data_IF_065560506859
#
_entry.id   IF_065560506859
#
_cell.length_a   1.000
_cell.length_b   1.000
_cell.length_c   1.000
_cell.angle_alpha   90.00
_cell.angle_beta   90.00
_cell.angle_gamma   90.00
#
_symmetry.space_group_name_H-M   'P 1'
#
loop_
_entity.id
_entity.type
_entity.pdbx_description
1 polymer ?
#
# COMPACT_ATOMS: atom_id res chain seq x y z
N UNK A 1 12.65 8.05 -133.66
CA UNK A 1 13.71 8.65 -133.75
C UNK A 1 14.89 8.99 -132.63
N UNK A 2 15.50 7.84 -131.92
CA UNK A 2 16.74 7.58 -132.30
C UNK A 2 17.60 9.14 -131.09
N UNK A 3 18.48 7.86 -130.58
CA UNK A 3 19.60 8.47 -130.04
C UNK A 3 20.26 9.23 -129.35
N UNK A 4 21.38 9.01 -128.60
CA UNK A 4 22.42 7.99 -128.01
C UNK A 4 23.05 8.26 -126.63
N UNK A 5 22.77 7.13 -125.92
CA UNK A 5 23.74 6.64 -125.70
C UNK A 5 25.27 7.88 -124.68
N UNK A 6 25.68 7.79 -123.59
CA UNK A 6 27.23 8.08 -123.28
C UNK A 6 27.22 7.35 -121.73
N UNK A 7 27.67 6.12 -121.96
CA UNK A 7 29.26 5.53 -120.77
C UNK A 7 28.50 5.24 -119.88
N UNK A 8 28.97 3.95 -119.30
CA UNK A 8 29.25 3.13 -118.30
C UNK A 8 30.35 2.81 -117.85
N UNK A 9 31.33 2.84 -116.90
CA UNK A 9 31.00 1.37 -116.67
C UNK A 9 31.07 1.37 -114.71
N UNK A 10 30.09 0.76 -114.53
CA UNK A 10 30.52 -1.31 -114.19
C UNK A 10 31.34 -1.33 -112.89
N UNK A 11 30.84 -0.98 -111.70
CA UNK A 11 31.99 -1.68 -110.66
C UNK A 11 31.42 -3.18 -110.11
N UNK A 12 32.38 -3.83 -110.70
CA UNK A 12 32.56 -5.20 -110.41
C UNK A 12 32.64 -6.08 -108.79
N UNK A 13 31.78 -6.86 -108.20
CA UNK A 13 31.72 -7.08 -106.97
C UNK A 13 32.31 -8.83 -107.51
N UNK A 14 33.53 -9.01 -106.94
CA UNK A 14 33.94 -10.58 -106.65
C UNK A 14 32.88 -11.09 -105.86
N UNK A 15 31.94 -11.52 -105.61
CA UNK A 15 31.55 -12.98 -104.77
C UNK A 15 30.01 -12.97 -105.68
N UNK A 16 30.07 -13.81 -106.70
CA UNK A 16 28.33 -14.22 -107.37
C UNK A 16 28.06 -15.03 -106.44
N UNK A 17 26.61 -14.69 -105.97
CA UNK A 17 25.42 -15.45 -105.90
C UNK A 17 24.28 -15.08 -105.84
N UNK A 18 23.32 -14.80 -106.71
CA UNK A 18 22.10 -14.54 -106.46
C UNK A 18 21.53 -15.60 -106.13
N UNK A 19 20.31 -16.00 -104.95
CA UNK A 19 19.06 -16.58 -105.71
C UNK A 19 18.29 -16.33 -104.85
N UNK A 20 16.92 -15.47 -105.17
CA UNK A 20 15.27 -14.98 -105.33
C UNK A 20 14.63 -15.97 -104.25
N UNK A 21 13.88 -15.07 -103.59
CA UNK A 21 12.17 -16.01 -103.76
C UNK A 21 12.27 -16.72 -102.34
N UNK A 22 11.19 -16.19 -101.32
CA UNK A 22 10.36 -16.74 -101.21
C UNK A 22 9.31 -16.28 -99.92
N UNK A 23 8.14 -15.44 -100.81
CA UNK A 23 6.60 -14.75 -100.04
C UNK A 23 6.22 -16.28 -98.67
N UNK A 24 5.96 -15.61 -97.66
CA UNK A 24 5.23 -16.01 -96.61
C UNK A 24 4.44 -15.24 -95.76
N UNK A 25 3.17 -14.27 -95.70
CA UNK A 25 2.76 -13.45 -95.04
C UNK A 25 1.90 -14.59 -93.93
N UNK A 26 1.55 -14.26 -92.71
CA UNK A 26 0.21 -14.67 -92.11
C UNK A 26 0.97 -15.63 -90.78
N UNK A 27 0.99 -14.47 -89.98
CA UNK A 27 1.33 -15.59 -88.09
C UNK A 27 1.07 -14.85 -87.10
N UNK A 28 -0.19 -13.82 -87.05
CA UNK A 28 -0.50 -13.43 -85.84
C UNK A 28 -0.99 -14.21 -84.79
N UNK A 29 -0.55 -15.53 -84.13
CA UNK A 29 -1.04 -16.17 -83.10
C UNK A 29 0.06 -15.77 -82.13
N UNK A 30 -0.08 -14.32 -81.48
CA UNK A 30 -1.29 -14.97 -79.87
C UNK A 30 -0.70 -15.94 -79.11
N UNK A 31 -0.34 -15.05 -77.65
CA UNK A 31 -0.69 -15.74 -76.58
C UNK A 31 0.33 -16.37 -76.26
N UNK A 32 1.89 -15.88 -75.61
CA UNK A 32 1.81 -16.51 -74.19
C UNK A 32 2.38 -15.13 -73.06
N UNK A 33 1.39 -15.50 -72.20
CA UNK A 33 0.97 -14.21 -71.10
C UNK A 33 2.31 -14.04 -70.48
N UNK A 34 3.25 -13.22 -70.61
CA UNK A 34 4.14 -13.00 -69.65
C UNK A 34 3.47 -11.31 -68.63
N UNK A 35 2.61 -11.84 -68.16
CA UNK A 35 2.11 -11.23 -66.96
C UNK A 35 3.13 -11.69 -65.64
N UNK A 36 4.25 -11.33 -66.18
CA UNK A 36 4.90 -11.26 -64.16
C UNK A 36 3.93 -10.28 -63.54
N UNK A 37 3.20 -11.10 -62.78
CA UNK A 37 3.24 -10.82 -61.35
C UNK A 37 4.03 -10.69 -60.26
N UNK A 38 4.07 -9.51 -59.69
CA UNK A 38 5.27 -9.74 -58.91
C UNK A 38 4.44 -10.83 -57.69
N UNK A 39 5.14 -12.28 -56.94
CA UNK A 39 5.12 -12.92 -56.03
C UNK A 39 4.81 -12.44 -54.57
N UNK A 40 4.44 -11.00 -54.95
CA UNK A 40 3.92 -10.37 -53.43
C UNK A 40 3.01 -10.62 -52.98
N UNK A 41 1.69 -11.33 -53.89
CA UNK A 41 0.70 -11.18 -53.36
C UNK A 41 -0.05 -12.64 -52.83
N UNK A 42 0.62 -13.33 -53.29
CA UNK A 42 0.45 -15.16 -53.08
C UNK A 42 1.23 -15.93 -51.63
N UNK A 43 2.06 -14.89 -50.91
CA UNK A 43 2.50 -15.64 -50.00
C UNK A 43 1.87 -15.28 -48.18
N UNK A 44 1.51 -16.52 -48.05
CA UNK A 44 0.71 -16.62 -46.79
C UNK A 44 2.00 -16.00 -45.75
N UNK A 45 1.48 -15.07 -44.71
CA UNK A 45 2.02 -14.72 -43.91
C UNK A 45 2.34 -15.75 -42.78
N UNK A 46 3.98 -15.92 -43.17
CA UNK A 46 4.40 -17.02 -42.21
C UNK A 46 5.30 -16.29 -41.21
N UNK A 47 5.47 -16.93 -39.92
CA UNK A 47 5.40 -16.24 -38.71
C UNK A 47 7.15 -15.68 -38.91
N UNK A 48 7.74 -16.81 -39.47
CA UNK A 48 9.24 -16.78 -39.71
C UNK A 48 9.98 -15.50 -40.67
N UNK A 49 8.56 -14.97 -41.68
CA UNK A 49 9.25 -14.22 -42.12
C UNK A 49 9.85 -12.72 -41.41
N UNK A 50 8.78 -12.38 -40.36
CA UNK A 50 8.93 -11.91 -39.27
C UNK A 50 10.39 -11.58 -38.85
N UNK A 51 10.83 -12.53 -38.54
CA UNK A 51 11.91 -12.94 -37.85
C UNK A 51 13.45 -12.56 -38.93
N UNK A 52 13.33 -12.96 -40.45
CA UNK A 52 13.98 -12.47 -41.18
C UNK A 52 14.24 -11.10 -41.45
N UNK A 53 13.00 -10.16 -41.74
CA UNK A 53 12.51 -8.68 -41.11
C UNK A 53 12.95 -8.17 -39.67
N UNK A 54 13.03 -8.72 -38.63
CA UNK A 54 13.93 -8.50 -37.98
C UNK A 54 15.12 -8.15 -37.74
N UNK A 55 16.14 -8.84 -38.68
CA UNK A 55 17.54 -9.09 -38.84
C UNK A 55 17.99 -7.98 -39.47
N UNK A 56 17.35 -7.38 -40.65
CA UNK A 56 17.56 -6.31 -41.21
C UNK A 56 17.58 -4.97 -40.51
N UNK A 57 16.61 -4.91 -39.94
CA UNK A 57 16.62 -3.67 -38.65
C UNK A 57 16.05 -3.61 -37.26
N UNK A 58 17.12 -4.82 -36.79
CA UNK A 58 17.05 -4.89 -35.39
C UNK A 58 17.43 -3.88 -34.82
N UNK A 59 18.43 -3.43 -35.10
CA UNK A 59 18.49 -1.85 -34.02
C UNK A 59 17.49 -0.63 -34.07
N UNK A 60 16.69 -0.91 -34.97
CA UNK A 60 14.68 0.03 -35.05
C UNK A 60 13.98 -0.26 -34.57
N UNK A 61 14.10 -2.22 -33.86
CA UNK A 61 13.47 -2.86 -33.08
C UNK A 61 13.64 -1.95 -31.30
N UNK A 62 14.89 -2.46 -31.14
CA UNK A 62 15.63 -1.76 -30.11
C UNK A 62 15.70 -0.90 -29.85
N UNK A 63 16.19 0.21 -30.66
CA UNK A 63 15.62 1.42 -29.96
C UNK A 63 14.27 1.82 -30.08
N UNK A 64 13.46 1.69 -30.55
CA UNK A 64 11.48 1.67 -30.32
C UNK A 64 11.57 0.85 -29.28
N UNK A 65 11.94 -0.31 -28.68
CA UNK A 65 11.82 -0.94 -27.53
C UNK A 65 12.64 -0.45 -26.34
N UNK A 66 13.34 0.32 -26.16
CA UNK A 66 14.12 1.27 -25.71
C UNK A 66 13.39 2.38 -24.88
N UNK A 67 12.61 3.02 -26.31
CA UNK A 67 12.22 4.48 -26.02
C UNK A 67 10.79 3.85 -25.27
N UNK A 68 10.28 2.77 -25.88
CA UNK A 68 8.44 2.29 -24.96
C UNK A 68 9.24 1.89 -23.65
N UNK A 69 9.90 0.88 -23.22
CA UNK A 69 10.86 0.73 -21.83
C UNK A 69 10.74 2.07 -20.83
N UNK A 70 11.87 3.01 -21.73
CA UNK A 70 11.99 4.02 -20.58
C UNK A 70 10.69 5.11 -20.78
N UNK A 71 9.76 5.18 -21.55
CA UNK A 71 8.47 5.84 -21.54
C UNK A 71 7.60 5.45 -19.68
N UNK A 72 7.46 4.08 -20.20
CA UNK A 72 6.77 3.20 -19.24
C UNK A 72 7.56 3.43 -17.53
N UNK A 73 8.86 3.64 -17.76
CA UNK A 73 9.97 3.59 -16.71
C UNK A 73 9.50 4.69 -15.82
N UNK A 74 9.19 6.05 -16.76
CA UNK A 74 9.35 7.11 -16.73
C UNK A 74 7.56 7.44 -15.78
N UNK A 75 6.41 6.85 -16.96
CA UNK A 75 5.22 7.22 -16.13
C UNK A 75 5.22 6.20 -14.95
N UNK A 76 5.72 5.10 -14.50
CA UNK A 76 5.88 4.34 -13.49
C UNK A 76 6.87 4.65 -12.43
N UNK A 77 7.60 5.84 -12.53
CA UNK A 77 8.05 6.44 -11.94
C UNK A 77 7.25 7.66 -11.04
N UNK A 78 6.75 8.45 -11.77
CA UNK A 78 5.61 9.67 -12.13
C UNK A 78 4.00 9.04 -11.13
N UNK A 79 3.81 8.02 -11.58
CA UNK A 79 2.80 7.42 -10.82
C UNK A 79 2.60 6.54 -9.64
N UNK A 80 4.13 6.47 -9.51
CA UNK A 80 3.80 5.35 -7.88
C UNK A 80 4.40 6.21 -6.67
N UNK A 81 3.34 6.94 -6.08
CA UNK A 81 3.80 7.31 -4.74
C UNK A 81 4.33 6.41 -3.89
N UNK A 82 5.19 6.67 -2.97
CA UNK A 82 6.46 6.23 -2.14
C UNK A 82 5.26 6.25 -0.74
N UNK A 83 4.61 5.80 -0.63
CA UNK A 83 3.95 5.40 0.49
C UNK A 83 4.76 5.22 1.51
N UNK A 84 5.38 5.47 2.59
CA UNK A 84 5.83 5.11 4.01
C UNK A 84 4.78 4.77 4.92
N UNK A 85 4.97 4.21 5.38
CA UNK A 85 3.94 3.14 6.70
C UNK A 85 4.72 3.64 7.91
N UNK A 86 4.07 4.00 8.55
CA UNK A 86 5.05 4.34 10.39
C UNK A 86 4.30 2.80 11.25
N UNK A 87 4.56 2.22 11.93
CA UNK A 87 3.97 1.14 13.07
C UNK A 87 4.65 1.44 14.71
N UNK A 88 3.96 1.24 15.16
CA UNK A 88 4.11 1.52 16.59
C UNK A 88 3.40 -0.14 17.24
N UNK A 89 3.88 -0.46 17.92
CA UNK A 89 3.76 -1.97 18.90
C UNK A 89 3.32 -2.03 20.37
N UNK A 90 1.99 -2.15 20.85
CA UNK A 90 1.73 -1.97 22.46
C UNK A 90 1.50 -2.96 22.28
N UNK A 91 2.31 -3.67 23.72
CA UNK A 91 2.35 -4.89 24.19
C UNK A 91 1.18 -4.61 25.46
N UNK A 92 0.08 -5.35 25.47
CA UNK A 92 -0.51 -5.57 26.77
C UNK A 92 -0.40 -7.28 27.61
N UNK A 93 0.02 -7.07 28.83
CA UNK A 93 0.03 -8.20 29.34
C UNK A 93 -1.45 -8.42 29.79
N UNK A 94 -2.40 -9.31 29.44
CA UNK A 94 -3.83 -9.70 30.09
C UNK A 94 -3.72 -10.06 31.31
N UNK A 95 -3.71 -9.62 32.12
CA UNK A 95 -3.80 -9.66 33.30
C UNK A 95 -5.36 -10.22 33.92
N UNK A 96 -5.76 -11.30 33.73
CA UNK A 96 -7.16 -12.16 34.09
C UNK A 96 -7.28 -12.40 35.26
N UNK A 97 -6.54 -11.08 36.10
CA UNK A 97 -7.47 -11.66 37.88
C UNK A 97 -8.68 -11.40 38.01
N UNK A 98 -9.19 -12.94 37.60
CA UNK A 98 -10.60 -13.04 38.53
C UNK A 98 -10.21 -13.10 39.73
N UNK A 99 -10.47 -12.48 40.65
CA UNK A 99 -10.06 -12.91 41.89
C UNK A 99 -11.48 -12.37 42.76
N UNK A 100 -12.29 -14.21 42.82
CA UNK A 100 -12.90 -14.70 43.66
C UNK A 100 -14.19 -13.57 43.87
N UNK A 101 -15.23 -12.74 43.62
CA UNK A 101 -16.25 -11.98 43.55
C UNK A 101 -16.52 -11.17 41.80
N UNK A 102 -17.64 -11.67 41.60
CA UNK A 102 -18.10 -11.27 40.55
C UNK A 102 -18.87 -9.98 41.04
N UNK A 103 -18.43 -9.39 41.66
CA UNK A 103 -19.36 -7.83 41.55
C UNK A 103 -19.89 -7.93 40.08
N UNK A 104 -21.13 -6.68 40.05
CA UNK A 104 -21.01 -6.18 38.73
C UNK A 104 -20.45 -5.22 38.80
N UNK A 105 -18.78 -5.40 38.14
CA UNK A 105 -17.80 -4.34 38.56
C UNK A 105 -17.79 -3.74 37.28
N UNK A 106 -17.97 -2.12 37.51
CA UNK A 106 -18.32 -0.97 36.35
C UNK A 106 -17.43 -1.25 35.36
N UNK A 107 -18.14 -1.64 34.23
CA UNK A 107 -17.50 -2.01 33.00
C UNK A 107 -15.68 -1.91 33.00
N UNK A 108 -15.21 -3.19 32.57
CA UNK A 108 -13.70 -3.21 31.93
C UNK A 108 -13.78 -3.03 30.66
N UNK A 109 -14.19 -2.11 30.33
CA UNK A 109 -13.74 -1.64 28.79
C UNK A 109 -12.51 -1.69 28.32
N UNK A 110 -11.60 -1.87 29.01
CA UNK A 110 -9.95 -2.00 28.73
C UNK A 110 -9.99 -3.27 28.17
N UNK A 111 -10.53 -4.44 28.83
CA UNK A 111 -10.35 -5.69 28.47
C UNK A 111 -10.97 -6.47 26.99
N UNK A 112 -11.60 -5.88 26.58
CA UNK A 112 -12.27 -5.66 24.98
C UNK A 112 -11.35 -4.84 24.14
N UNK A 113 -10.66 -5.82 23.45
CA UNK A 113 -9.87 -5.12 22.19
C UNK A 113 -10.32 -4.45 21.44
N UNK A 114 -11.86 -4.78 20.56
CA UNK A 114 -12.35 -4.05 19.90
C UNK A 114 -12.54 -2.69 20.42
N UNK A 115 -12.98 -3.06 22.07
CA UNK A 115 -13.42 -1.35 22.77
C UNK A 115 -11.91 -0.59 22.77
N UNK A 116 -10.86 -0.82 23.04
CA UNK A 116 -9.44 -0.38 23.53
C UNK A 116 -9.17 0.28 21.43
N UNK A 117 -9.31 -0.60 20.72
CA UNK A 117 -9.44 -0.24 19.00
C UNK A 117 -9.94 1.15 18.98
N UNK A 118 -11.30 0.97 19.38
CA UNK A 118 -11.97 2.53 18.85
C UNK A 118 -11.73 3.43 19.93
N UNK A 119 -11.15 2.93 21.23
CA UNK A 119 -10.40 4.29 22.12
C UNK A 119 -9.81 4.83 21.12
N UNK A 120 -8.91 4.60 20.74
CA UNK A 120 -7.63 4.85 20.31
C UNK A 120 -7.78 6.01 18.81
N UNK A 121 -9.28 5.67 18.18
CA UNK A 121 -9.58 6.11 17.35
C UNK A 121 -10.49 7.20 17.40
N UNK A 122 -10.70 7.41 19.22
CA UNK A 122 -11.35 8.34 19.70
C UNK A 122 -10.95 9.56 19.99
N UNK A 123 -11.72 10.52 20.10
CA UNK A 123 -11.40 11.82 20.34
C UNK A 123 -10.63 12.09 21.49
N UNK A 124 -10.70 11.19 22.22
CA UNK A 124 -10.28 11.51 24.08
C UNK A 124 -8.61 10.93 23.90
N UNK A 125 -8.30 10.38 22.59
CA UNK A 125 -7.20 10.22 22.73
C UNK A 125 -6.59 10.97 21.07
N UNK A 126 -7.26 11.18 20.55
CA UNK A 126 -6.95 11.49 18.71
C UNK A 126 -6.34 13.47 19.28
N UNK A 127 -7.51 13.58 19.90
CA UNK A 127 -7.61 15.57 20.37
C UNK A 127 -6.29 15.80 21.32
N UNK A 128 -5.63 15.38 22.27
CA UNK A 128 -4.90 15.71 22.78
C UNK A 128 -3.55 15.51 22.44
N UNK A 129 -3.33 14.25 21.34
CA UNK A 129 -2.29 14.10 20.33
C UNK A 129 -2.00 15.43 19.71
N UNK A 130 -3.17 15.73 19.09
CA UNK A 130 -2.60 17.10 18.01
C UNK A 130 -2.63 18.25 18.68
N UNK A 131 -2.83 18.37 20.77
CA UNK A 131 -2.32 19.42 21.18
C UNK A 131 -0.69 19.16 21.22
N UNK A 132 0.04 18.61 21.37
CA UNK A 132 1.05 18.32 21.37
C UNK A 132 2.21 19.08 20.65
N UNK A 133 2.95 19.48 20.75
CA UNK A 133 3.82 20.66 20.20
C UNK A 133 4.38 20.04 19.05
N UNK A 134 4.20 20.90 17.88
CA UNK A 134 4.62 20.47 16.48
C UNK A 134 3.82 19.49 15.81
N UNK A 135 2.44 19.16 16.30
CA UNK A 135 1.93 18.15 15.42
C UNK A 135 1.05 18.59 14.56
N UNK A 136 0.20 19.74 14.90
CA UNK A 136 -0.52 20.31 14.49
C UNK A 136 -0.18 21.63 12.91
N UNK A 137 1.00 21.48 13.10
CA UNK A 137 1.84 22.26 12.08
C UNK A 137 2.41 21.84 10.56
N UNK A 138 2.80 20.05 11.18
CA UNK A 138 2.48 18.78 9.93
C UNK A 138 2.38 18.80 8.50
N UNK A 139 2.79 18.99 7.79
CA UNK A 139 1.87 19.17 6.32
C UNK A 139 0.86 18.55 5.86
N UNK A 140 0.60 17.07 6.46
CA UNK A 140 -0.66 16.21 6.40
C UNK A 140 -1.23 16.69 6.95
N UNK A 141 -0.97 17.73 8.38
CA UNK A 141 -2.60 18.25 9.11
C UNK A 141 -2.37 19.89 8.81
N UNK A 142 -1.97 20.29 8.33
CA UNK A 142 -2.00 21.69 8.31
C UNK A 142 -3.19 22.19 7.17
N UNK A 143 -3.56 21.45 5.88
CA UNK A 143 -4.35 21.52 5.28
C UNK A 143 -5.71 21.26 5.51
N UNK A 144 -5.80 20.42 6.26
CA UNK A 144 -7.10 19.66 6.76
C UNK A 144 -8.11 20.56 7.45
N UNK A 145 -9.33 20.47 7.07
CA UNK A 145 -10.32 21.34 7.82
C UNK A 145 -10.44 20.75 9.42
N UNK A 146 -10.99 19.03 9.21
CA UNK A 146 -10.75 18.57 10.77
C UNK A 146 -9.71 17.58 10.70
N UNK A 147 -8.36 17.76 11.33
CA UNK A 147 -7.31 16.82 11.56
C UNK A 147 -7.82 15.35 12.77
N UNK A 148 -8.91 15.71 13.26
CA UNK A 148 -8.97 15.06 14.09
C UNK A 148 -9.99 13.64 13.73
N UNK A 149 -10.85 13.91 12.20
CA UNK A 149 -11.47 12.92 11.88
C UNK A 149 -10.83 12.10 10.50
N UNK A 150 -9.44 13.36 10.17
CA UNK A 150 -8.46 12.69 8.75
C UNK A 150 -7.63 11.66 10.06
N UNK A 151 -7.10 11.56 10.80
CA UNK A 151 -6.06 11.06 12.05
C UNK A 151 -7.05 9.63 11.93
N UNK A 152 -8.76 9.76 12.31
CA UNK A 152 -9.13 8.26 13.05
C UNK A 152 -9.61 7.25 11.53
N UNK A 153 -9.63 8.45 10.32
CA UNK A 153 -9.57 7.64 9.26
C UNK A 153 -8.24 6.62 8.32
N UNK A 154 -7.26 8.02 8.32
CA UNK A 154 -5.68 7.52 8.20
C UNK A 154 -4.91 6.08 9.42
N UNK A 155 -5.70 6.32 10.11
CA UNK A 155 -5.32 5.83 11.24
C UNK A 155 -6.18 4.10 11.27
N UNK A 156 -4.98 3.27 10.90
CA UNK A 156 -5.02 1.92 11.07
C UNK A 156 -4.98 1.34 12.39
N UNK A 157 -5.78 0.52 13.43
CA UNK A 157 -5.46 -0.26 14.50
C UNK A 157 -6.04 -1.60 14.15
N UNK A 158 -4.79 -2.42 14.62
CA UNK A 158 -5.10 -3.98 14.34
C UNK A 158 -4.07 -4.59 15.81
N UNK A 159 -4.96 -6.04 15.64
CA UNK A 159 -4.08 -7.05 16.29
C UNK A 159 -3.07 -8.02 15.87
N UNK A 160 -1.63 -8.07 16.35
CA UNK A 160 -0.61 -9.04 15.62
C UNK A 160 -0.86 -10.07 16.90
N UNK A 161 -1.68 -11.01 16.83
CA UNK A 161 -1.49 -12.29 17.76
C UNK A 161 -2.68 -12.01 18.81
N UNK A 162 -2.37 -12.14 20.24
CA UNK A 162 -3.43 -11.95 21.16
C UNK A 162 -2.80 -10.70 22.24
N UNK A 163 -1.57 -10.68 22.46
CA UNK A 163 -1.01 -9.27 23.15
C UNK A 163 -0.64 -7.98 22.82
N UNK A 164 -0.60 -7.90 21.51
CA UNK A 164 0.08 -7.15 20.14
C UNK A 164 -0.63 -6.15 20.02
N UNK A 165 -1.18 -5.12 20.35
CA UNK A 165 -1.76 -3.85 19.65
C UNK A 165 -0.56 -3.54 18.77
N UNK A 166 -1.14 -3.23 17.18
CA UNK A 166 -0.66 -2.53 16.40
C UNK A 166 -1.33 -1.30 15.83
N UNK A 167 -0.28 -0.01 16.00
CA UNK A 167 -1.65 1.00 15.06
C UNK A 167 -0.29 1.44 14.22
N UNK A 168 -0.89 1.80 12.95
CA UNK A 168 -0.13 2.00 11.71
C UNK A 168 -0.73 3.48 10.94
N UNK A 169 0.03 3.54 10.55
CA UNK A 169 -0.31 5.19 9.70
C UNK A 169 0.53 5.03 8.30
N UNK A 170 0.05 5.21 7.44
CA UNK A 170 0.36 5.70 5.56
C UNK A 170 1.02 7.09 5.10
N UNK A 171 1.58 7.44 4.69
CA UNK A 171 1.84 8.79 3.48
C UNK A 171 3.02 9.02 3.14
N UNK A 172 3.46 10.34 2.72
CA UNK A 172 4.52 10.43 2.05
C UNK A 172 5.39 11.33 2.73
N UNK A 173 5.66 11.15 3.68
CA UNK A 173 6.81 11.74 4.69
C UNK A 173 7.13 11.07 5.77
N UNK A 174 8.07 10.13 6.17
CA UNK A 174 8.55 9.22 6.96
C UNK A 174 8.45 9.81 8.48
N UNK A 175 9.34 10.96 8.42
CA UNK A 175 9.23 11.64 9.60
C UNK A 175 7.94 12.37 10.26
N UNK A 176 7.14 12.87 9.84
CA UNK A 176 5.59 13.23 10.24
C UNK A 176 5.24 12.14 10.72
N UNK A 177 5.29 11.20 9.63
CA UNK A 177 4.25 9.87 10.02
C UNK A 177 4.93 9.34 11.73
N UNK A 178 6.47 8.97 11.51
CA UNK A 178 6.52 8.81 13.28
C UNK A 178 6.22 10.01 14.25
N UNK A 179 6.43 11.28 14.06
CA UNK A 179 5.84 11.93 15.05
C UNK A 179 4.50 12.16 15.09
N UNK A 180 3.40 11.99 14.57
CA UNK A 180 2.02 11.60 14.63
C UNK A 180 1.65 10.20 15.15
N UNK A 181 2.28 9.06 15.15
CA UNK A 181 2.29 7.98 15.90
C UNK A 181 3.01 8.16 17.14
N UNK A 182 4.20 8.60 17.54
CA UNK A 182 4.54 9.20 19.11
C UNK A 182 3.57 9.78 19.44
N UNK A 183 2.98 11.06 18.83
CA UNK A 183 2.28 11.46 19.62
C UNK A 183 1.20 10.54 20.26
N UNK A 184 0.13 10.08 18.98
CA UNK A 184 -1.15 9.35 19.33
C UNK A 184 -0.57 8.10 19.99
N UNK A 185 0.71 7.60 20.80
CA UNK A 185 1.12 7.07 21.64
C UNK A 185 0.95 7.24 22.99
N UNK A 186 1.75 8.13 23.23
CA UNK A 186 1.40 8.86 24.24
C UNK A 186 0.54 9.59 24.66
N UNK A 187 -0.01 10.23 24.21
CA UNK A 187 -1.62 10.43 24.28
C UNK A 187 -2.69 9.33 24.81
N UNK A 188 -2.33 8.06 24.01
CA UNK A 188 -3.24 6.79 25.16
C UNK A 188 -2.50 6.44 26.38
N UNK A 189 -1.44 6.46 25.75
CA UNK A 189 -0.50 6.09 27.42
C UNK A 189 -1.01 6.76 28.95
N UNK A 190 -1.13 8.35 28.82
CA UNK A 190 -1.58 9.05 29.12
C UNK A 190 -2.94 9.50 29.61
N UNK A 191 -4.11 9.10 28.82
CA UNK A 191 -5.29 9.85 29.00
C UNK A 191 -5.91 8.36 29.22
N UNK A 192 -5.70 7.11 28.65
CA UNK A 192 -6.28 5.93 29.03
C UNK A 192 -5.59 5.30 30.36
N UNK A 193 -4.38 4.95 29.97
CA UNK A 193 -3.54 3.21 30.74
C UNK A 193 -3.31 4.89 32.18
N UNK A 194 -3.24 5.60 32.36
CA UNK A 194 -2.29 6.22 33.61
C UNK A 194 -3.83 6.33 34.34
N UNK A 195 -4.78 7.10 33.41
CA UNK A 195 -5.95 7.17 34.16
C UNK A 195 -6.36 6.12 34.98
N UNK A 196 -6.17 4.84 34.09
CA UNK A 196 -6.50 3.16 34.52
C UNK A 196 -5.97 3.05 35.92
N UNK A 197 -5.02 2.98 35.81
CA UNK A 197 -3.75 2.82 36.93
C UNK A 197 -4.25 4.17 38.35
N UNK A 198 -4.48 5.15 37.88
CA UNK A 198 -4.64 6.02 39.31
C UNK A 198 -5.81 5.44 39.91
N UNK A 199 -7.26 4.91 39.08
CA UNK A 199 -8.23 4.32 39.62
C UNK A 199 -7.91 3.37 40.31
N UNK A 200 -7.41 2.18 40.24
CA UNK A 200 -7.50 0.89 40.44
C UNK A 200 -6.13 0.44 41.86
N UNK A 201 -5.57 2.14 41.59
CA UNK A 201 -3.99 2.57 43.06
C UNK A 201 -5.63 2.94 43.91
N UNK A 202 -6.34 4.10 43.30
CA UNK A 202 -7.20 4.60 44.77
C UNK A 202 -8.24 3.70 45.03
N UNK A 203 -9.18 2.35 44.12
CA UNK A 203 -9.81 1.70 44.66
C UNK A 203 -9.25 0.57 45.74
N UNK A 204 -8.03 0.35 45.57
CA UNK A 204 -6.68 -0.20 46.40
C UNK A 204 -6.77 0.17 48.00
N UNK A 205 -6.47 1.54 47.42
CA UNK A 205 -6.22 1.89 48.78
C UNK A 205 -7.42 2.72 49.61
N UNK A 206 -8.44 3.30 48.87
CA UNK A 206 -10.12 2.52 49.54
C UNK A 206 -10.44 1.39 50.10
N UNK A 207 -10.19 0.38 49.68
CA UNK A 207 -10.49 -1.11 50.31
C UNK A 207 -9.64 -0.95 51.33
N UNK A 208 -8.43 -0.98 51.18
CA UNK A 208 -7.43 -1.20 52.72
C UNK A 208 -8.14 -0.36 54.07
N UNK A 209 -8.29 1.41 53.66
CA UNK A 209 -8.83 1.91 54.36
C UNK A 209 -9.93 1.77 55.21
N UNK A 210 -10.63 1.19 54.45
CA UNK A 210 -12.14 0.43 54.96
C UNK A 210 -11.85 -0.99 55.73
N UNK A 211 -10.81 -1.54 55.70
CA UNK A 211 -10.47 -2.88 56.16
C UNK A 211 -9.69 -2.32 57.61
N UNK A 212 -8.37 -1.36 57.21
CA UNK A 212 -8.46 -1.37 58.42
C UNK A 212 -9.12 0.11 59.17
N UNK A 213 -10.23 0.14 59.16
CA UNK A 213 -11.30 1.05 60.17
C UNK A 213 -12.33 0.19 60.66
N UNK A 214 -12.62 -1.29 60.05
CA UNK A 214 -13.44 -2.29 60.73
C UNK A 214 -12.24 -2.91 61.58
N UNK A 215 -10.89 -3.06 61.34
CA UNK A 215 -10.15 -3.50 62.63
C UNK A 215 -10.06 -2.61 63.31
N UNK A 216 -10.25 -1.65 63.41
CA UNK A 216 -10.15 -0.85 64.66
C UNK A 216 -11.00 -0.39 65.44
N UNK A 217 -12.67 -0.62 64.85
CA UNK A 217 -13.71 -0.86 65.12
C UNK A 217 -13.89 -1.84 65.86
N UNK A 218 -13.37 -3.17 65.65
CA UNK A 218 -13.21 -4.48 66.05
C UNK A 218 -12.50 -4.68 67.51
N UNK A 219 -11.19 -4.15 67.83
CA UNK A 219 -10.15 -3.72 68.59
C UNK A 219 -11.03 -2.98 69.85
N UNK A 220 -11.45 -1.41 68.95
CA UNK A 220 -12.85 -1.09 70.29
C UNK A 220 -13.69 -1.45 70.87
N UNK A 221 -14.51 -2.56 70.17
CA UNK A 221 -15.40 -3.40 71.15
C UNK A 221 -15.24 -4.20 71.77
N UNK A 222 -13.93 -4.90 71.52
CA UNK A 222 -13.04 -5.52 72.49
C UNK A 222 -12.58 -5.07 73.92
N UNK A 223 -12.35 -3.89 73.83
CA UNK A 223 -11.69 -3.36 74.91
C UNK A 223 -12.81 -3.21 75.71
N UNK A 224 -13.66 -2.61 75.02
CA UNK A 224 -15.34 -2.05 75.73
C UNK A 224 -15.39 -3.35 76.56
N UNK A 225 -15.93 -4.46 76.14
CA UNK A 225 -16.30 -5.71 76.54
C UNK A 225 -15.10 -6.31 77.52
N UNK A 226 -14.01 -6.19 77.35
CA UNK A 226 -13.22 -6.45 79.10
C UNK A 226 -13.37 -5.19 79.83
N UNK A 227 -13.41 -3.97 79.68
CA UNK A 227 -13.30 -2.85 80.39
C UNK A 227 -15.06 -3.18 81.68
N UNK A 228 -15.89 -3.28 80.99
CA UNK A 228 -17.28 -3.95 81.50
C UNK A 228 -17.07 -4.97 81.86
N UNK A 229 -16.29 -6.13 81.32
CA UNK A 229 -15.95 -7.43 82.36
C UNK A 229 -15.14 -6.99 83.45
N UNK A 230 -14.37 -6.21 83.58
CA UNK A 230 -13.68 -5.74 85.08
C UNK A 230 -14.35 -5.12 85.84
N UNK A 231 -15.29 -4.10 85.81
CA UNK A 231 -16.26 -2.95 85.80
C UNK A 231 -17.37 -4.23 86.79
N UNK A 232 -17.82 -5.09 86.68
CA UNK A 232 -18.89 -6.41 86.90
C UNK A 232 -18.06 -7.04 87.38
N UNK A 233 -16.84 -7.58 87.13
CA UNK A 233 -16.39 -8.45 88.47
C UNK A 233 -15.38 -8.13 89.25
N UNK A 234 -15.34 -6.71 89.52
CA UNK A 234 -15.20 -5.40 90.52
C UNK A 234 -16.16 -5.93 92.00
N UNK A 235 -17.72 -6.22 91.25
CA UNK A 235 -18.40 -5.96 92.39
C UNK A 235 -19.12 -6.88 93.43
N UNK A 236 -18.20 -8.22 93.21
CA UNK A 236 -17.93 -9.65 93.70
C UNK A 236 -16.92 -9.97 94.60
N UNK A 237 -16.52 -8.35 95.45
CA UNK A 237 -15.45 -8.29 96.53
C UNK A 237 -15.56 -7.32 97.49
N UNK A 238 -16.03 -7.83 98.59
CA UNK A 238 -15.85 -6.86 99.58
C UNK A 238 -17.22 -6.01 100.14
N UNK A 239 -18.24 -6.09 100.40
CA UNK A 239 -18.87 -6.32 102.24
C UNK A 239 -19.29 -7.51 102.42
#
# INVERSE_FOLDING_TARGET
MEQNFNQLPAEVNPQGRELAVSRRAGGYQQLQSYKRQPDIISRSIRPTDFVFALRRRWVLSMVLGFFLTTVVILIAYLTIPVEYSAKVMLRFAEDRQYILFKLPSEKHYLNDRNAQATLIRSNIVLGPALQMPGISKLKCLRDEQDKVHWLATHLSVGYTGSEILQISISGEDRDELVKILTAVRDSYMKEIVQVERDMETQKRNNLERAYNHLGKMKQRKEIQYQNLADRLGVSDSKN
#
